data_IF_545312346167
#
_entry.id   IF_545312346167
#
_cell.length_a   1.000
_cell.length_b   1.000
_cell.length_c   1.000
_cell.angle_alpha   90.00
_cell.angle_beta   90.00
_cell.angle_gamma   90.00
#
_symmetry.space_group_name_H-M   'P 1'
#
loop_
_entity.id
_entity.type
_entity.pdbx_description
1 polymer ?
#
# COMPACT_ATOMS: atom_id res chain seq x y z
N UNK A 1 0.06 -6.91 -4.91
CA UNK A 1 0.92 -8.14 -3.69
C UNK A 1 2.08 -8.91 -4.27
N UNK A 2 2.95 -9.17 -3.38
CA UNK A 2 4.12 -9.92 -4.05
C UNK A 2 3.86 -11.56 -3.22
N UNK A 3 4.01 -12.41 -3.63
CA UNK A 3 4.11 -13.68 -2.84
C UNK A 3 5.44 -14.44 -3.12
N UNK A 4 6.16 -15.35 -2.19
CA UNK A 4 7.39 -15.54 -2.09
C UNK A 4 7.22 -17.48 -1.60
N UNK A 5 7.04 -18.27 -2.65
CA UNK A 5 7.05 -19.53 -2.05
C UNK A 5 8.62 -20.23 -1.55
N UNK A 6 9.81 -19.55 -1.98
CA UNK A 6 11.23 -20.03 -1.69
C UNK A 6 11.00 -19.48 -0.31
N UNK A 7 10.57 -18.54 -0.12
CA UNK A 7 11.31 -17.17 1.02
C UNK A 7 9.95 -17.34 1.81
N UNK A 8 9.03 -17.88 1.81
CA UNK A 8 7.72 -18.12 2.97
C UNK A 8 7.15 -16.61 3.13
N UNK A 9 6.90 -16.06 2.40
CA UNK A 9 6.61 -15.06 2.39
C UNK A 9 5.22 -14.37 1.81
N UNK A 10 4.55 -13.60 1.98
CA UNK A 10 3.18 -12.38 1.66
C UNK A 10 3.79 -10.99 1.62
N UNK A 11 3.98 -10.47 1.18
CA UNK A 11 3.63 -8.49 0.86
C UNK A 11 2.39 -8.56 0.60
N UNK A 12 1.35 -7.65 1.45
CA UNK A 12 0.52 -7.10 0.54
C UNK A 12 0.62 -5.36 0.54
N UNK A 13 0.09 -5.22 -0.73
CA UNK A 13 0.14 -3.59 -1.22
C UNK A 13 -0.86 -2.62 -1.01
N UNK A 14 -0.35 -1.97 0.14
CA UNK A 14 -1.26 -1.15 0.68
C UNK A 14 -1.29 0.62 -0.24
N UNK A 15 -2.02 0.68 -1.21
CA UNK A 15 -1.88 2.08 -1.70
C UNK A 15 -1.38 3.65 -0.78
N UNK A 16 -0.46 3.91 -1.56
CA UNK A 16 0.29 5.36 -0.63
C UNK A 16 1.36 5.40 0.55
N UNK A 17 1.39 4.13 0.47
CA UNK A 17 2.75 3.54 2.09
C UNK A 17 4.06 3.05 1.60
N UNK A 18 4.17 3.22 0.41
CA UNK A 18 5.57 3.02 0.07
C UNK A 18 5.95 1.96 -0.64
N UNK A 19 4.53 1.02 -0.95
CA UNK A 19 4.74 -0.07 -1.67
C UNK A 19 5.46 -0.30 -2.85
N UNK A 20 4.96 0.65 -3.92
CA UNK A 20 5.99 0.48 -5.01
C UNK A 20 7.74 -0.10 -5.24
N UNK A 21 8.11 1.13 -4.05
CA UNK A 21 9.41 0.48 -3.76
C UNK A 21 9.73 -0.29 -3.20
N UNK A 22 9.05 -0.89 -2.08
CA UNK A 22 9.28 -2.41 -1.76
C UNK A 22 9.03 -2.93 -2.28
N UNK A 23 8.30 -2.90 -3.08
CA UNK A 23 7.70 -4.10 -4.55
C UNK A 23 8.84 -4.34 -5.55
N UNK A 24 9.58 -3.44 -6.09
CA UNK A 24 10.43 -3.08 -7.09
C UNK A 24 12.20 -3.81 -6.20
N UNK A 25 11.96 -4.26 -5.13
CA UNK A 25 12.58 -4.55 -4.28
C UNK A 25 12.69 -6.04 -3.83
N UNK A 26 11.70 -6.51 -3.10
CA UNK A 26 11.25 -7.75 -3.00
C UNK A 26 11.18 -8.42 -4.42
N UNK A 27 10.77 -7.73 -5.30
CA UNK A 27 10.24 -8.68 -6.88
C UNK A 27 10.99 -9.69 -7.47
N UNK A 28 12.86 -9.71 -7.38
CA UNK A 28 13.71 -10.63 -7.13
C UNK A 28 13.47 -11.71 -6.86
N UNK A 29 12.89 -11.76 -5.34
CA UNK A 29 12.74 -12.77 -4.71
C UNK A 29 11.52 -13.55 -4.66
N UNK A 30 10.56 -12.85 -4.99
CA UNK A 30 9.03 -13.50 -5.77
C UNK A 30 8.86 -14.57 -6.17
N UNK A 31 7.49 -15.36 -6.67
CA UNK A 31 7.50 -16.14 -7.64
C UNK A 31 7.37 -15.82 -9.10
N UNK A 32 7.71 -16.46 -10.06
CA UNK A 32 8.37 -16.29 -11.40
C UNK A 32 6.77 -15.49 -12.41
N UNK A 33 5.34 -15.61 -11.84
CA UNK A 33 4.64 -14.76 -11.84
C UNK A 33 4.56 -13.60 -11.50
N UNK A 34 5.11 -13.25 -10.42
CA UNK A 34 4.61 -11.77 -9.50
C UNK A 34 6.31 -10.75 -10.15
N UNK A 35 7.65 -11.92 -10.19
CA UNK A 35 8.23 -11.16 -10.78
C UNK A 35 7.86 -10.76 -12.41
N UNK A 36 7.49 -11.34 -13.23
CA UNK A 36 7.02 -11.08 -14.35
C UNK A 36 6.43 -9.90 -14.93
N UNK A 37 5.16 -9.93 -13.73
CA UNK A 37 3.97 -8.83 -13.55
C UNK A 37 5.14 -7.39 -13.18
N UNK A 38 6.03 -7.63 -12.42
CA UNK A 38 6.37 -6.65 -11.97
C UNK A 38 7.92 -5.90 -12.49
N UNK A 39 8.55 -7.05 -12.95
CA UNK A 39 10.39 -6.42 -13.94
C UNK A 39 9.68 -7.32 -15.09
N UNK A 40 9.05 -7.37 -15.49
CA UNK A 40 8.56 -7.95 -17.26
C UNK A 40 8.17 -6.65 -18.09
N UNK A 41 7.54 -5.39 -17.35
CA UNK A 41 7.71 -4.16 -18.03
C UNK A 41 8.95 -3.56 -18.66
N UNK A 42 10.28 -4.22 -18.04
CA UNK A 42 11.16 -3.23 -18.48
C UNK A 42 12.17 -3.73 -18.99
N UNK A 43 11.49 -4.95 -19.93
CA UNK A 43 12.38 -6.27 -20.79
C UNK A 43 11.40 -5.55 -21.90
N UNK A 44 11.78 -5.20 -23.10
CA UNK A 44 11.50 -4.83 -24.12
C UNK A 44 10.96 -5.67 -24.98
N UNK A 45 11.70 -7.01 -25.04
CA UNK A 45 10.74 -7.99 -26.00
C UNK A 45 9.65 -8.66 -25.15
N UNK A 46 9.27 -8.52 -23.87
CA UNK A 46 8.28 -8.81 -22.68
C UNK A 46 7.56 -7.76 -23.09
N UNK A 47 7.47 -6.27 -23.06
CA UNK A 47 6.48 -5.24 -23.54
C UNK A 47 6.20 -5.35 -24.85
N UNK A 48 6.72 -5.67 -25.55
CA UNK A 48 6.25 -5.82 -27.06
C UNK A 48 5.58 -7.12 -27.26
N UNK A 49 5.67 -8.35 -26.31
CA UNK A 49 4.71 -9.20 -26.03
C UNK A 49 3.06 -9.58 -25.28
N UNK A 50 3.52 -8.08 -24.35
CA UNK A 50 2.50 -7.83 -23.07
C UNK A 50 1.62 -6.82 -24.15
N UNK A 51 2.08 -5.65 -25.32
CA UNK A 51 1.51 -4.91 -25.91
C UNK A 51 0.66 -5.61 -26.98
N UNK A 52 0.70 -6.78 -27.59
CA UNK A 52 -0.11 -7.15 -28.73
C UNK A 52 -1.03 -8.57 -27.76
N UNK A 53 -1.26 -8.29 -26.38
CA UNK A 53 -2.33 -8.81 -25.72
C UNK A 53 -3.15 -7.66 -24.53
N UNK A 54 -2.35 -6.20 -24.98
CA UNK A 54 -2.92 -5.36 -24.60
C UNK A 54 -4.27 -4.26 -25.10
N UNK A 55 -4.85 -5.22 -24.96
CA UNK A 55 -6.70 -4.42 -24.50
C UNK A 55 -6.93 -4.38 -23.86
N UNK A 56 -6.83 -4.20 -22.44
CA UNK A 56 -6.93 -4.87 -21.22
C UNK A 56 -5.97 -4.09 -20.06
N UNK A 57 -6.78 -3.63 -19.28
CA UNK A 57 -5.87 -2.75 -18.21
C UNK A 57 -5.19 -3.50 -17.35
N UNK A 58 -6.13 -4.53 -17.02
CA UNK A 58 -5.70 -5.30 -16.04
C UNK A 58 -4.50 -7.13 -15.76
N UNK A 59 -3.34 -6.49 -16.23
CA UNK A 59 -2.14 -7.14 -16.68
C UNK A 59 -1.99 -8.15 -14.96
N UNK A 60 -1.78 -7.35 -14.33
CA UNK A 60 -1.25 -7.66 -13.11
C UNK A 60 -2.33 -9.12 -12.52
N UNK A 61 -3.84 -8.90 -12.45
CA UNK A 61 -4.34 -9.80 -12.68
C UNK A 61 -4.62 -10.99 -13.65
N UNK A 62 -4.27 -11.05 -14.74
CA UNK A 62 -3.88 -11.91 -15.48
C UNK A 62 -2.51 -13.01 -15.63
N UNK A 63 -1.58 -12.29 -14.88
CA UNK A 63 -0.35 -12.80 -14.81
C UNK A 63 -0.13 -13.67 -13.44
N UNK A 64 -0.99 -13.22 -12.78
CA UNK A 64 -0.50 -12.92 -10.99
C UNK A 64 -1.67 -14.53 -10.62
N UNK A 65 -2.75 -13.87 -11.16
CA UNK A 65 -4.10 -14.34 -10.95
C UNK A 65 -4.69 -12.93 -9.97
N UNK A 66 -4.30 -12.01 -9.47
CA UNK A 66 -4.52 -11.33 -8.35
C UNK A 66 -4.84 -9.56 -8.55
N UNK A 67 -5.90 -9.00 -8.31
CA UNK A 67 -5.61 -7.65 -8.50
C UNK A 67 -4.65 -6.93 -7.77
N UNK A 68 -3.89 -5.97 -7.81
CA UNK A 68 -2.84 -5.49 -7.77
C UNK A 68 -2.68 -4.82 -6.42
N UNK A 69 -4.45 -4.71 -6.19
CA UNK A 69 -4.79 -4.34 -4.42
C UNK A 69 -5.47 -5.25 -3.99
N UNK A 70 -5.72 -6.41 -4.06
CA UNK A 70 -6.58 -7.86 -3.33
C UNK A 70 -6.88 -7.70 -1.93
N UNK A 71 -7.79 -7.88 -1.43
CA UNK A 71 -8.30 -7.97 0.13
C UNK A 71 -7.85 -9.10 0.39
N UNK A 72 -7.35 -9.07 1.98
CA UNK A 72 -6.79 -10.11 2.51
C UNK A 72 -8.15 -11.38 2.81
N UNK A 73 -9.16 -11.06 2.99
CA UNK A 73 -9.80 -12.34 3.15
C UNK A 73 -10.34 -12.93 1.55
N UNK A 74 -9.96 -12.07 0.25
CA UNK A 74 -9.91 -12.92 -0.96
C UNK A 74 -8.59 -13.67 -1.03
N UNK A 75 -7.60 -13.62 -0.72
CA UNK A 75 -6.69 -14.12 -0.43
C UNK A 75 -6.83 -15.73 0.02
N UNK A 76 -7.13 -15.71 1.18
CA UNK A 76 -7.14 -16.71 1.85
C UNK A 76 -7.89 -17.85 1.55
N UNK A 77 -9.20 -17.58 0.89
CA UNK A 77 -10.00 -18.62 0.08
C UNK A 77 -9.55 -19.26 -1.12
N UNK A 78 -8.41 -18.25 -1.19
CA UNK A 78 -7.61 -18.70 -2.93
C UNK A 78 -6.33 -19.66 -2.61
N UNK A 79 -5.55 -19.46 -1.90
CA UNK A 79 -4.26 -20.26 -1.74
C UNK A 79 -4.45 -21.39 -0.40
N UNK A 80 -6.13 -21.80 0.01
CA UNK A 80 -5.95 -22.91 0.47
C UNK A 80 -5.34 -22.53 2.16
N UNK A 81 -6.04 -22.84 2.94
CA UNK A 81 -5.82 -22.28 4.44
C UNK A 81 -4.30 -22.79 5.02
N UNK A 82 -3.76 -24.16 4.76
CA UNK A 82 -2.61 -24.68 5.04
C UNK A 82 -1.12 -24.10 4.53
N UNK A 83 -1.12 -23.84 3.42
CA UNK A 83 -0.25 -22.86 2.43
C UNK A 83 -0.32 -21.47 2.98
N UNK A 84 -1.39 -20.69 3.40
CA UNK A 84 -1.25 -19.81 3.89
C UNK A 84 -1.09 -19.42 5.29
N UNK A 85 -1.29 -20.26 6.07
CA UNK A 85 -0.71 -19.98 7.46
C UNK A 85 1.44 -19.89 7.48
N UNK A 86 1.78 -20.62 6.65
CA UNK A 86 3.52 -21.39 6.52
C UNK A 86 3.89 -19.74 6.06
N UNK A 87 3.14 -18.65 5.60
CA UNK A 87 3.84 -17.18 5.44
C UNK A 87 3.94 -16.76 6.01
N UNK A 88 5.37 -15.83 5.98
CA UNK A 88 5.19 -14.55 6.78
C UNK A 88 4.83 -13.52 6.11
N UNK A 89 3.56 -12.84 6.62
CA UNK A 89 2.60 -11.88 5.69
C UNK A 89 2.73 -10.67 7.00
N UNK A 90 3.13 -9.92 5.41
CA UNK A 90 3.14 -8.14 6.19
C UNK A 90 2.58 -7.20 5.13
N UNK A 91 2.43 -6.32 5.56
CA UNK A 91 1.83 -4.70 4.78
C UNK A 91 2.44 -3.66 5.44
N UNK A 92 2.46 -2.28 5.14
CA UNK A 92 2.80 -1.22 5.12
C UNK A 92 2.01 -0.27 5.15
N UNK A 93 1.52 0.41 6.42
CA UNK A 93 0.85 1.58 6.61
C UNK A 93 1.31 2.95 6.99
N UNK A 94 0.95 4.03 6.34
CA UNK A 94 1.35 5.46 6.99
C UNK A 94 0.09 5.76 7.48
N UNK A 95 0.96 7.04 8.57
CA UNK A 95 -0.26 7.70 9.01
C UNK A 95 -1.40 8.62 8.09
N UNK A 96 -2.70 8.12 8.71
CA UNK A 96 -4.05 8.42 8.06
C UNK A 96 -3.86 9.80 7.25
N UNK A 97 -3.64 10.93 8.18
CA UNK A 97 -3.49 12.16 7.22
C UNK A 97 -2.61 12.43 6.27
N UNK A 98 -1.20 12.00 6.15
CA UNK A 98 -0.47 12.37 5.27
C UNK A 98 -0.56 10.84 4.27
N UNK A 99 -0.97 9.79 4.65
CA UNK A 99 -1.76 8.66 3.40
C UNK A 99 -2.78 9.14 2.42
N UNK A 100 -3.35 9.68 2.75
CA UNK A 100 -4.86 10.15 2.30
C UNK A 100 -4.97 11.86 1.44
N UNK A 101 -3.42 12.40 2.30
CA UNK A 101 -3.07 13.80 1.31
C UNK A 101 -2.85 13.08 0.04
N UNK A 102 -1.21 12.27 0.19
CA UNK A 102 -0.64 11.65 -0.76
C UNK A 102 -1.52 10.93 -1.67
N UNK A 103 -2.55 10.06 -1.65
CA UNK A 103 -3.73 9.83 -2.51
C UNK A 103 -4.39 10.70 -3.52
N UNK A 104 -4.80 11.96 -2.79
CA UNK A 104 -5.35 13.10 -3.56
C UNK A 104 -4.30 13.59 -4.55
N UNK A 105 -2.67 13.88 -4.03
CA UNK A 105 -1.82 14.25 -4.64
C UNK A 105 -1.54 13.24 -5.65
N UNK A 106 -1.79 12.34 -5.53
CA UNK A 106 -1.38 11.10 -6.39
C UNK A 106 -1.94 11.06 -7.83
N UNK A 107 -3.52 11.42 -8.03
CA UNK A 107 -4.64 11.30 -8.47
C UNK A 107 -4.41 12.65 -9.11
N UNK A 108 -4.80 13.60 -8.32
CA UNK A 108 -4.92 15.12 -9.27
C UNK A 108 -3.40 15.13 -10.07
N UNK A 109 -2.16 14.16 -10.16
CA UNK A 109 -0.96 14.07 -10.96
C UNK A 109 -0.99 12.52 -12.06
N UNK A 110 -2.29 12.33 -12.28
CA UNK A 110 -2.47 10.38 -12.96
C UNK A 110 -3.38 10.97 -13.92
N UNK A 111 -3.37 11.90 -15.07
CA UNK A 111 -4.22 11.97 -16.02
C UNK A 111 -4.70 10.50 -16.50
N UNK A 112 -3.94 8.93 -16.40
CA UNK A 112 -4.75 8.08 -16.79
C UNK A 112 -5.43 7.68 -15.67
N UNK A 113 -5.36 8.06 -14.76
CA UNK A 113 -6.30 7.38 -13.52
C UNK A 113 -7.56 7.73 -13.37
N UNK A 114 -8.97 6.76 -12.89
CA UNK A 114 -9.74 6.71 -13.49
C UNK A 114 -10.36 8.26 -12.68
N UNK A 115 -9.99 8.52 -11.76
CA UNK A 115 -10.88 9.63 -11.00
C UNK A 115 -10.20 11.23 -11.28
N UNK A 116 -9.06 11.13 -12.15
CA UNK A 116 -8.25 11.97 -12.66
C UNK A 116 -9.31 13.80 -12.45
N UNK A 117 -10.28 13.39 -13.74
CA UNK A 117 -11.02 14.44 -13.98
C UNK A 117 -11.95 15.14 -12.91
N UNK A 118 -12.36 14.12 -12.01
CA UNK A 118 -13.14 14.58 -10.60
C UNK A 118 -12.15 15.19 -9.78
N UNK A 119 -10.97 14.68 -9.61
CA UNK A 119 -10.48 14.98 -8.40
C UNK A 119 -9.57 16.29 -8.77
N UNK A 120 -9.01 16.91 -10.05
CA UNK A 120 -8.10 17.51 -10.42
C UNK A 120 -8.89 18.99 -10.30
N UNK A 121 -10.67 19.02 -10.03
CA UNK A 121 -11.31 20.18 -10.23
C UNK A 121 -11.35 20.70 -8.59
N UNK A 122 -11.24 19.94 -8.00
CA UNK A 122 -11.64 20.38 -6.53
C UNK A 122 -10.36 20.60 -5.85
N UNK A 123 -10.45 21.29 -5.07
CA UNK A 123 -9.61 21.46 -3.76
C UNK A 123 -9.48 19.74 -2.46
N UNK A 124 -8.67 19.51 -1.89
CA UNK A 124 -8.08 18.37 -1.24
C UNK A 124 -9.54 18.33 0.00
N UNK A 125 -9.64 19.83 0.81
CA UNK A 125 -10.68 19.58 1.98
C UNK A 125 -12.24 19.46 0.81
N UNK A 126 -12.56 19.99 -0.02
CA UNK A 126 -13.68 19.83 -1.00
C UNK A 126 -13.84 18.17 -1.37
N UNK A 127 -12.53 17.41 -1.33
CA UNK A 127 -12.85 15.99 -1.60
C UNK A 127 -13.02 15.12 -0.79
N UNK A 128 -13.08 15.21 0.60
CA UNK A 128 -12.72 14.25 1.69
C UNK A 128 -14.16 14.27 2.09
N UNK A 129 -15.00 14.73 1.76
CA UNK A 129 -16.63 14.03 2.13
C UNK A 129 -16.68 12.70 0.95
N UNK A 130 -16.33 12.88 -0.48
CA UNK A 130 -16.53 11.81 -1.04
C UNK A 130 -15.20 10.50 -0.94
N UNK A 131 -14.28 11.30 -0.23
CA UNK A 131 -13.10 9.99 0.07
C UNK A 131 -13.48 9.64 0.89
N UNK A 132 -14.26 10.00 1.96
CA UNK A 132 -14.58 9.35 2.87
C UNK A 132 -16.02 8.39 3.07
N UNK A 133 -16.75 8.61 1.60
CA UNK A 133 -17.93 8.24 1.15
C UNK A 133 -17.68 6.65 0.68
N UNK A 134 -16.28 6.94 -0.60
CA UNK A 134 -16.25 5.83 -1.27
C UNK A 134 -15.04 5.25 -0.58
N UNK A 135 -14.61 4.94 1.03
CA UNK A 135 -13.57 4.21 2.18
C UNK A 135 -12.25 4.65 1.35
N UNK A 136 -11.79 5.79 0.70
CA UNK A 136 -10.74 5.81 -0.08
C UNK A 136 -9.50 6.32 1.19
N UNK A 137 -10.33 6.15 2.04
CA UNK A 137 -9.46 7.28 3.64
C UNK A 137 -8.46 6.10 3.85
N UNK A 138 -8.83 4.86 3.85
CA UNK A 138 -8.57 3.32 5.22
C UNK A 138 -7.19 2.68 4.53
N UNK A 139 -7.07 2.14 5.29
CA UNK A 139 -6.15 1.07 4.87
C UNK A 139 -5.87 -0.47 5.43
N UNK A 140 -6.66 -0.44 6.65
CA UNK A 140 -7.23 -1.69 7.01
C UNK A 140 -7.66 -2.75 6.12
N UNK A 141 -8.86 -2.55 5.52
CA UNK A 141 -9.64 -3.60 4.55
C UNK A 141 -8.63 -4.05 3.62
N UNK A 142 -7.75 -4.15 3.30
CA UNK A 142 -6.50 -4.46 2.22
C UNK A 142 -5.91 -6.00 3.19
N UNK A 143 -5.81 -6.22 4.80
CA UNK A 143 -4.78 -6.61 5.48
C UNK A 143 -5.32 -7.51 6.63
N UNK A 144 -6.75 -6.79 6.65
CA UNK A 144 -7.81 -7.31 8.12
C UNK A 144 -9.06 -8.26 7.42
N UNK A 145 -9.61 -8.60 8.16
CA UNK A 145 -10.53 -9.95 7.97
C UNK A 145 -11.82 -8.80 8.27
N UNK A 146 -12.90 -9.47 6.93
CA UNK A 146 -13.76 -9.13 6.45
C UNK A 146 -14.77 -8.89 7.82
N UNK A 147 -15.34 -7.95 7.90
CA UNK A 147 -16.06 -7.79 9.72
C UNK A 147 -15.72 -7.40 11.03
N UNK A 148 -14.17 -7.66 10.89
CA UNK A 148 -13.26 -6.85 12.10
C UNK A 148 -11.92 -6.90 11.61
N UNK A 149 -11.42 -5.93 12.96
CA UNK A 149 -10.01 -5.48 12.53
C UNK A 149 -9.08 -6.22 13.14
N UNK A 150 -9.14 -7.41 12.90
CA UNK A 150 -8.27 -8.54 13.23
C UNK A 150 -7.18 -8.63 12.11
N UNK A 151 -6.18 -8.50 12.64
CA UNK A 151 -5.22 -8.03 11.19
C UNK A 151 -4.63 -9.86 11.23
N UNK A 152 -4.43 -9.91 9.89
CA UNK A 152 -4.15 -11.36 9.22
C UNK A 152 -2.75 -11.52 9.01
N UNK A 153 -2.25 -10.16 9.45
CA UNK A 153 -0.69 -9.94 9.42
C UNK A 153 0.18 -10.33 10.64
N UNK A 154 1.63 -11.19 10.22
CA UNK A 154 2.43 -11.47 10.91
C UNK A 154 3.51 -10.03 11.55
N UNK A 155 3.25 -9.18 10.43
CA UNK A 155 3.79 -7.78 10.67
C UNK A 155 3.48 -6.61 9.77
N UNK A 156 3.67 -5.36 10.43
CA UNK A 156 3.12 -4.32 10.26
C UNK A 156 3.37 -3.26 9.86
N UNK A 157 4.35 -2.90 9.22
CA UNK A 157 5.40 -1.76 9.12
C UNK A 157 5.02 -0.20 8.98
N UNK A 158 5.74 0.19 9.37
CA UNK A 158 5.13 1.91 8.88
C UNK A 158 5.96 2.49 7.93
N UNK A 159 5.54 3.61 6.99
CA UNK A 159 6.15 4.83 5.89
C UNK A 159 6.97 4.96 6.82
N UNK A 160 6.82 6.02 7.89
CA UNK A 160 7.66 6.57 8.69
C UNK A 160 8.43 6.29 9.36
N UNK A 161 8.71 4.60 8.92
CA UNK A 161 10.22 4.10 9.89
C UNK A 161 10.26 2.89 8.84
N UNK A 162 10.28 3.08 7.68
CA UNK A 162 10.33 2.20 6.46
C UNK A 162 11.36 1.01 6.14
N UNK A 163 12.68 2.35 6.33
CA UNK A 163 14.16 1.57 5.86
C UNK A 163 14.50 0.69 7.17
N UNK A 164 13.97 1.30 8.55
CA UNK A 164 13.99 0.17 9.67
C UNK A 164 13.24 -0.92 9.56
N UNK A 165 11.81 -0.92 9.39
CA UNK A 165 11.16 -1.88 9.50
C UNK A 165 11.41 -3.23 8.12
N UNK A 166 11.83 -2.37 6.99
CA UNK A 166 12.53 -2.95 5.43
C UNK A 166 13.60 -4.02 6.45
N UNK A 167 14.74 -3.31 7.07
CA UNK A 167 15.46 -4.14 7.65
C UNK A 167 15.11 -5.46 8.43
N UNK A 168 14.49 -5.38 9.37
CA UNK A 168 13.37 -6.20 10.13
C UNK A 168 13.19 -7.39 9.14
N UNK A 169 12.40 -6.73 8.02
CA UNK A 169 11.69 -8.39 7.17
C UNK A 169 12.83 -8.86 6.94
N UNK A 170 13.94 -8.17 5.86
CA UNK A 170 14.82 -8.69 5.50
C UNK A 170 15.51 -9.94 6.19
N UNK A 171 16.06 -9.23 7.48
CA UNK A 171 16.68 -10.30 8.45
C UNK A 171 15.37 -11.53 8.75
N UNK A 172 14.34 -11.32 9.15
CA UNK A 172 13.14 -12.19 9.35
C UNK A 172 13.09 -13.51 8.09
N UNK A 173 13.35 -12.83 6.93
CA UNK A 173 12.70 -13.70 5.37
C UNK A 173 14.67 -14.27 5.59
N UNK A 174 15.39 -14.10 6.07
CA UNK A 174 16.68 -14.73 5.93
C UNK A 174 17.74 -13.93 4.44
N UNK A 175 17.32 -12.93 3.92
CA UNK A 175 17.20 -12.60 2.49
C UNK A 175 19.14 -12.45 2.56
N UNK A 176 19.74 -13.01 1.92
CA UNK A 176 21.42 -12.69 1.78
C UNK A 176 21.96 -11.25 1.25
N UNK A 177 20.97 -10.70 0.63
CA UNK A 177 21.19 -9.44 0.21
C UNK A 177 20.63 -8.51 0.98
N UNK A 178 20.78 -7.17 1.63
CA UNK A 178 20.68 -5.86 1.55
C UNK A 178 19.84 -5.76 0.53
N UNK A 179 18.50 -4.88 0.91
CA UNK A 179 17.80 -4.68 -0.11
C UNK A 179 17.82 -2.90 0.15
N UNK A 180 18.39 -2.35 -1.05
CA UNK A 180 18.02 -0.60 -0.68
C UNK A 180 16.92 -0.21 -1.75
N UNK A 181 15.87 0.30 -0.73
CA UNK A 181 14.94 0.92 -1.10
C UNK A 181 15.55 2.60 -2.40
N UNK A 182 14.61 2.02 -3.43
CA UNK A 182 15.01 3.15 -4.25
C UNK A 182 13.86 3.90 -4.26
N UNK A 183 14.17 5.87 -3.41
CA UNK A 183 13.04 6.58 -3.55
C UNK A 183 12.43 6.82 -4.86
N UNK A 184 11.22 6.81 -4.93
CA UNK A 184 10.43 7.01 -5.84
C UNK A 184 9.16 7.54 -5.81
N UNK A 185 8.25 8.20 -6.82
CA UNK A 185 7.40 8.64 -6.14
C UNK A 185 7.39 9.52 -5.10
N UNK A 186 8.45 10.41 -4.56
CA UNK A 186 8.66 11.28 -4.24
C UNK A 186 8.32 12.71 -4.81
N UNK A 187 7.06 13.06 -3.87
CA UNK A 187 6.55 14.28 -4.37
C UNK A 187 7.80 15.52 -4.21
N UNK A 188 8.05 15.98 -5.96
CA UNK A 188 9.10 16.95 -5.32
C UNK A 188 8.64 18.52 -4.34
N UNK A 189 7.45 18.56 -4.32
CA UNK A 189 6.96 19.36 -3.69
C UNK A 189 7.21 19.18 -1.97
N UNK A 190 8.15 19.90 -1.20
CA UNK A 190 7.28 19.45 0.11
C UNK A 190 6.09 18.90 0.82
N UNK A 191 5.94 18.15 1.37
CA UNK A 191 4.18 18.11 2.11
C UNK A 191 3.85 19.59 2.45
N UNK A 192 2.76 20.31 2.25
CA UNK A 192 2.10 21.09 2.60
C UNK A 192 1.69 21.19 4.17
N UNK A 193 1.26 22.15 4.93
CA UNK A 193 0.97 22.05 6.25
C UNK A 193 -0.44 21.26 6.29
N UNK A 194 -0.41 20.17 7.00
CA UNK A 194 -1.83 19.31 6.29
C UNK A 194 -2.89 19.88 7.07
N UNK A 195 -3.00 20.61 8.88
CA UNK A 195 -4.26 21.06 8.99
C UNK A 195 -5.11 22.31 8.27
N UNK A 196 -3.88 22.84 7.57
CA UNK A 196 -4.66 23.95 6.07
C UNK A 196 -5.05 23.40 5.38
N UNK A 197 -4.87 22.27 5.36
CA UNK A 197 -5.27 21.11 3.76
C UNK A 197 -6.64 20.79 4.26
N UNK A 198 -6.54 19.98 5.43
CA UNK A 198 -8.17 19.64 6.41
C UNK A 198 -9.27 20.51 6.30
N UNK A 199 -8.57 21.33 6.66
CA UNK A 199 -9.66 22.62 7.09
C UNK A 199 -11.27 22.42 8.48
N UNK A 200 -12.14 22.96 7.50
CA UNK A 200 -13.46 22.36 8.39
C UNK A 200 -13.66 21.20 8.55
N UNK A 201 -13.37 20.17 7.29
CA UNK A 201 -13.22 18.96 7.51
C UNK A 201 -12.70 17.89 8.12
N UNK A 202 -11.74 18.62 9.07
CA UNK A 202 -10.83 17.73 9.53
C UNK A 202 -11.29 16.88 10.61
N UNK A 203 -12.77 17.28 11.58
CA UNK A 203 -13.42 16.73 12.42
C UNK A 203 -13.93 15.13 12.02
N UNK A 204 -14.53 15.67 10.51
CA UNK A 204 -15.43 14.63 9.94
C UNK A 204 -14.44 13.47 9.50
N UNK A 205 -13.09 13.65 9.36
CA UNK A 205 -12.28 12.95 8.62
C UNK A 205 -11.62 12.02 9.79
N UNK A 206 -11.33 12.75 10.98
CA UNK A 206 -10.89 11.88 12.28
C UNK A 206 -11.82 10.93 12.60
N UNK A 207 -13.38 11.51 12.55
CA UNK A 207 -14.35 10.71 12.84
C UNK A 207 -14.34 9.30 12.05
N UNK A 208 -14.51 9.57 10.75
CA UNK A 208 -14.22 8.29 9.75
C UNK A 208 -13.26 7.32 9.96
N UNK A 209 -12.36 8.13 11.08
CA UNK A 209 -10.87 7.58 10.60
C UNK A 209 -10.27 6.77 12.06
N UNK A 210 -10.71 7.00 13.21
CA UNK A 210 -10.83 6.74 14.68
C UNK A 210 -10.40 5.50 14.81
N UNK A 211 -10.92 4.40 13.94
CA UNK A 211 -10.58 3.22 14.08
C UNK A 211 -9.34 2.67 13.95
N UNK A 212 -8.74 3.19 12.43
CA UNK A 212 -7.19 3.31 11.91
C UNK A 212 -6.06 3.74 12.80
N UNK A 213 -6.43 4.85 13.68
CA UNK A 213 -5.30 5.46 14.10
C UNK A 213 -5.24 4.77 15.40
N UNK A 214 -6.14 4.40 16.11
CA UNK A 214 -6.20 3.40 16.92
C UNK A 214 -5.88 1.85 16.65
N UNK A 215 -5.54 1.15 15.71
CA UNK A 215 -5.51 0.11 15.38
C UNK A 215 -4.04 0.12 14.53
N UNK A 216 -3.53 1.40 14.42
CA UNK A 216 -1.96 1.35 14.09
C UNK A 216 -1.20 2.21 14.56
N UNK A 217 -1.35 3.01 16.12
CA UNK A 217 -1.00 3.71 17.40
C UNK A 217 -0.63 5.07 16.77
N UNK A 218 -1.29 5.42 15.84
CA UNK A 218 -0.89 6.55 15.01
C UNK A 218 -1.63 8.17 16.03
N UNK A 219 -1.12 8.95 16.21
CA UNK A 219 -1.61 10.21 16.95
C UNK A 219 -2.59 10.65 15.81
N UNK A 220 -3.85 11.17 16.74
CA UNK A 220 -4.95 12.14 15.77
C UNK A 220 -4.72 13.32 15.99
N UNK A 221 -3.42 13.62 16.56
CA UNK A 221 -2.71 14.85 15.81
C UNK A 221 -2.24 15.45 14.76
N UNK A 222 -3.15 15.97 13.74
CA UNK A 222 -2.49 15.72 12.55
C UNK A 222 -1.23 17.05 12.32
N UNK A 223 -0.53 17.73 13.08
CA UNK A 223 0.55 18.15 13.12
C UNK A 223 1.87 17.11 13.19
N UNK A 224 1.64 16.30 13.99
CA UNK A 224 2.17 14.71 14.08
C UNK A 224 2.39 13.72 12.99
N UNK A 225 1.54 14.32 12.30
CA UNK A 225 0.89 13.32 10.95
C UNK A 225 2.62 12.95 10.24
N UNK A 226 4.11 13.65 10.62
CA UNK A 226 5.04 13.10 9.97
C UNK A 226 5.57 11.71 10.87
N UNK A 227 4.93 11.88 12.29
CA UNK A 227 5.73 11.00 13.21
C UNK A 227 5.35 9.21 13.02
N UNK A 228 6.22 8.23 13.05
CA UNK A 228 5.91 7.16 13.04
C UNK A 228 4.84 6.55 14.56
N UNK A 229 3.78 5.77 14.33
CA UNK A 229 2.70 5.42 15.61
C UNK A 229 3.59 4.72 16.47
N UNK A 230 2.79 5.23 17.88
CA UNK A 230 3.37 4.47 19.21
C UNK A 230 2.94 3.18 19.32
N UNK A 231 4.03 2.40 19.12
CA UNK A 231 4.66 0.75 19.69
C UNK A 231 4.06 -0.06 18.54
N UNK A 232 4.50 -0.03 17.04
CA UNK A 232 4.46 -0.66 15.72
C UNK A 232 5.46 -1.21 16.01
N UNK A 233 5.55 -2.12 15.57
CA UNK A 233 6.56 -4.07 15.98
C UNK A 233 6.13 -5.25 15.58
N UNK A 234 6.43 -6.04 15.59
CA UNK A 234 6.19 -7.27 15.14
C UNK A 234 4.61 -8.01 16.48
N UNK A 235 3.79 -9.00 16.20
CA UNK A 235 3.15 -8.94 16.64
C UNK A 235 3.24 -10.42 17.27
#
# INVERSE_FOLDING_TARGET
>A
MLLSWKYKFLFIHVAKTGGTALTEALAPFARREDQIAHIGGRIPLVNRMLELWSGDQNMIEKVTGFDAHVRYHELTHRFGEDRFADLFKFAFVRNPFSRTYSLYSHITRSPEHRWFELVKQKRFEEMLPLMIEEDWITQAPFFCAWESLESGMDFIGAFERMDADVDLIVDRLGLEKKIRLKRRNVDPKPMPELRAQYGDQLDMFLDATRAEFELFGYSTDVDRAHEPPNGVGLR
#
